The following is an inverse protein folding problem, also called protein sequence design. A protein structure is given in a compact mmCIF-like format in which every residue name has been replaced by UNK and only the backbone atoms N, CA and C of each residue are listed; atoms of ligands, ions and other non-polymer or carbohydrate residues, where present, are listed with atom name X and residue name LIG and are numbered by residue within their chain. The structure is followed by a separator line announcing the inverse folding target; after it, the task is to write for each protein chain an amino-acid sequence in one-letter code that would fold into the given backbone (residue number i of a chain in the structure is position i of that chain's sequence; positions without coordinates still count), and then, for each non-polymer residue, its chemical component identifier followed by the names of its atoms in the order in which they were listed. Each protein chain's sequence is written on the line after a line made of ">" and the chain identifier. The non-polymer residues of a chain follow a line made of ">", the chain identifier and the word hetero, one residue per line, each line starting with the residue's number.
data_IF_005539426653
#
_entry.id   IF_005539426653
#
_cell.length_a   1.000
_cell.length_b   1.000
_cell.length_c   1.000
_cell.angle_alpha   90.00
_cell.angle_beta   90.00
_cell.angle_gamma   90.00
#
_symmetry.space_group_name_H-M   'P 1'
#
loop_
_entity.id
_entity.type
_entity.pdbx_description
1 polymer ?
#
# COMPACT_ATOMS: atom_id res chain seq x y z
N UNK A 1 8.74 23.45 -11.72
CA UNK A 1 8.66 22.44 -10.59
C UNK A 1 9.86 22.08 -9.37
N UNK A 2 9.54 22.24 -8.46
CA UNK A 2 10.42 21.95 -7.61
C UNK A 2 11.12 20.64 -7.15
N UNK A 3 12.53 20.74 -6.81
CA UNK A 3 12.68 19.32 -6.79
C UNK A 3 13.36 19.18 -5.27
N UNK A 4 13.07 18.27 -4.23
CA UNK A 4 13.20 18.10 -3.45
C UNK A 4 14.56 16.90 -3.37
N UNK A 5 15.21 17.47 -2.46
CA UNK A 5 16.40 15.86 -1.91
C UNK A 5 16.60 15.56 -0.45
N UNK A 6 16.90 14.74 -0.53
CA UNK A 6 17.23 13.91 1.27
C UNK A 6 18.42 13.66 1.27
N UNK A 7 18.96 14.47 1.92
CA UNK A 7 20.63 13.69 1.92
C UNK A 7 20.97 12.97 3.53
N UNK A 8 20.96 11.93 3.31
CA UNK A 8 21.31 10.91 4.32
C UNK A 8 22.76 10.25 4.55
N UNK A 9 23.49 10.69 5.49
CA UNK A 9 25.05 9.80 5.62
C UNK A 9 24.63 8.15 5.33
N UNK A 10 25.71 8.17 4.44
CA UNK A 10 25.52 6.46 4.11
C UNK A 10 26.05 5.22 5.57
N UNK A 11 26.22 6.06 6.79
CA UNK A 11 26.39 5.00 7.95
C UNK A 11 25.33 5.01 8.34
N UNK A 12 24.21 6.05 7.85
CA UNK A 12 22.92 5.42 8.54
C UNK A 12 21.77 5.50 7.69
N UNK A 13 21.74 5.25 6.60
CA UNK A 13 20.91 4.62 5.78
C UNK A 13 19.87 3.48 5.84
N UNK A 14 20.74 2.73 6.16
CA UNK A 14 19.99 1.31 6.74
C UNK A 14 19.57 1.55 8.14
N UNK A 15 19.90 2.48 9.08
CA UNK A 15 19.18 2.85 10.22
C UNK A 15 17.29 3.78 9.49
N UNK A 16 17.51 4.25 8.54
CA UNK A 16 16.45 5.18 8.24
C UNK A 16 15.62 4.43 7.28
N UNK A 17 16.30 3.23 6.49
CA UNK A 17 15.20 2.32 5.84
C UNK A 17 14.77 1.46 7.05
N UNK A 18 15.12 0.66 7.41
CA UNK A 18 14.99 -0.03 8.83
C UNK A 18 13.87 0.26 9.59
N UNK A 19 13.79 1.69 9.82
CA UNK A 19 13.14 2.57 10.53
C UNK A 19 11.75 2.75 9.73
N UNK A 20 11.49 3.60 8.76
CA UNK A 20 10.78 3.62 7.92
C UNK A 20 9.92 2.25 7.80
N UNK A 21 10.66 1.34 6.92
CA UNK A 21 10.11 -0.03 6.75
C UNK A 21 9.37 -0.12 7.78
N UNK A 22 9.67 -0.84 9.35
CA UNK A 22 9.50 -1.22 10.51
C UNK A 22 8.20 0.01 11.08
N UNK A 23 7.87 0.84 10.87
CA UNK A 23 7.05 2.07 11.16
C UNK A 23 5.80 1.98 10.55
N UNK A 24 5.86 1.74 8.95
CA UNK A 24 4.84 1.52 7.79
C UNK A 24 4.95 0.39 7.42
N UNK A 25 5.17 -1.14 8.08
CA UNK A 25 4.66 -1.94 7.75
C UNK A 25 5.08 -3.17 6.59
N UNK A 26 6.42 -2.49 6.37
CA UNK A 26 6.71 -3.61 4.81
C UNK A 26 7.04 -4.59 5.58
N UNK A 27 7.22 -6.01 4.77
CA UNK A 27 7.29 -7.33 5.40
C UNK A 27 8.33 -7.70 3.72
N UNK A 28 8.98 -8.71 4.35
CA UNK A 28 9.86 -9.09 3.44
C UNK A 28 9.15 -9.99 2.58
N UNK A 29 8.41 -10.71 2.92
CA UNK A 29 7.45 -11.85 2.39
C UNK A 29 6.32 -11.30 2.51
N UNK A 30 5.35 -11.60 1.20
CA UNK A 30 3.73 -11.02 0.85
C UNK A 30 3.82 -12.69 0.40
N UNK A 31 2.35 -13.13 0.70
CA UNK A 31 1.45 -13.78 0.55
C UNK A 31 1.24 -13.83 -1.03
N UNK A 32 1.41 -15.00 -1.49
CA UNK A 32 1.62 -15.39 -3.01
C UNK A 32 0.64 -15.20 -3.62
N UNK A 33 0.18 -14.67 -4.58
CA UNK A 33 -0.93 -14.43 -5.56
C UNK A 33 -1.41 -15.44 -6.11
N UNK A 34 -0.47 -16.56 -6.25
CA UNK A 34 -0.58 -17.60 -7.30
C UNK A 34 -1.52 -19.00 -6.60
N UNK A 35 -0.95 -18.65 -5.05
CA UNK A 35 -1.06 -19.86 -4.17
C UNK A 35 -2.97 -20.08 -3.89
N UNK A 36 -3.56 -20.70 -4.66
CA UNK A 36 -4.79 -20.88 -4.52
C UNK A 36 -4.75 -22.66 -4.44
N UNK A 37 -5.59 -23.41 -3.17
CA UNK A 37 -5.68 -24.61 -3.22
C UNK A 37 -6.90 -25.09 -4.19
N UNK A 38 -6.74 -26.09 -5.11
CA UNK A 38 -6.98 -26.39 -6.25
C UNK A 38 -7.79 -28.07 -5.38
N UNK A 39 -8.68 -28.11 -6.46
CA UNK A 39 -9.70 -29.23 -5.69
C UNK A 39 -8.94 -30.73 -6.65
N UNK A 40 -9.13 -31.58 -5.70
CA UNK A 40 -8.41 -33.05 -6.42
C UNK A 40 -9.82 -33.18 -7.22
N UNK A 41 -9.87 -33.62 -8.10
CA UNK A 41 -10.71 -34.32 -9.55
C UNK A 41 -10.79 -35.65 -9.86
N UNK A 42 -10.92 -36.47 -9.93
CA UNK A 42 -11.19 -38.02 -10.59
C UNK A 42 -11.17 -38.23 -11.78
N UNK A 43 -10.83 -39.11 -12.82
CA UNK A 43 -10.68 -39.66 -14.06
C UNK A 43 -12.14 -38.83 -14.80
N UNK A 44 -13.37 -38.76 -13.78
CA UNK A 44 -14.46 -38.14 -15.08
C UNK A 44 -14.33 -36.79 -14.78
N UNK A 45 -13.42 -35.93 -14.12
CA UNK A 45 -13.74 -34.47 -13.56
C UNK A 45 -14.52 -33.96 -12.39
N UNK A 46 -14.90 -35.60 -11.79
CA UNK A 46 -15.76 -34.86 -10.63
C UNK A 46 -14.65 -34.56 -9.44
N UNK A 47 -15.35 -33.82 -8.38
CA UNK A 47 -14.55 -33.71 -7.19
C UNK A 47 -14.52 -34.85 -6.74
N UNK A 48 -13.32 -35.36 -6.02
CA UNK A 48 -13.29 -36.36 -4.94
C UNK A 48 -13.78 -36.08 -3.44
N UNK A 49 -14.33 -36.60 -3.09
CA UNK A 49 -14.90 -36.67 -2.03
C UNK A 49 -14.27 -36.45 -0.88
N UNK A 50 -14.08 -36.25 0.78
CA UNK A 50 -13.75 -36.63 1.85
C UNK A 50 -15.13 -37.70 2.49
N UNK A 51 -14.90 -38.09 3.53
CA UNK A 51 -16.00 -39.29 4.64
C UNK A 51 -16.91 -38.17 5.24
N UNK A 52 -17.01 -36.87 5.19
CA UNK A 52 -17.79 -36.22 5.11
C UNK A 52 -18.83 -35.92 3.91
N UNK A 53 -18.22 -36.02 2.79
CA UNK A 53 -19.05 -35.61 1.52
C UNK A 53 -18.84 -34.34 1.02
N UNK A 54 -17.64 -33.75 1.55
CA UNK A 54 -17.21 -32.27 1.33
C UNK A 54 -16.13 -32.80 0.32
N UNK A 55 -15.73 -31.42 -0.90
CA UNK A 55 -14.69 -31.88 -1.54
C UNK A 55 -13.12 -31.82 -1.09
N UNK A 56 -12.80 -32.27 -1.45
CA UNK A 56 -11.06 -32.29 -1.23
C UNK A 56 -10.30 -31.65 -1.88
N UNK A 57 -8.82 -30.64 -1.35
CA UNK A 57 -8.65 -29.89 -1.62
C UNK A 57 -7.05 -30.73 -1.54
N UNK A 58 -6.29 -30.18 -2.68
CA UNK A 58 -4.70 -29.90 -2.75
C UNK A 58 -3.98 -28.75 -2.82
N UNK A 59 -2.44 -28.92 -2.07
CA UNK A 59 -1.95 -27.77 -2.45
C UNK A 59 -1.39 -27.56 -3.83
N UNK A 60 -1.59 -26.16 -4.30
CA UNK A 60 -1.26 -26.26 -5.70
C UNK A 60 0.18 -26.14 -6.26
N UNK A 61 0.37 -26.77 -7.27
CA UNK A 61 1.73 -27.02 -7.40
C UNK A 61 1.70 -26.52 -8.99
N UNK A 62 3.60 -26.54 -9.42
CA UNK A 62 3.78 -25.05 -10.64
C UNK A 62 3.73 -26.63 -11.81
N UNK A 63 4.19 -25.65 -12.83
CA UNK A 63 4.13 -26.67 -13.91
C UNK A 63 5.37 -28.09 -13.86
N UNK A 64 6.19 -27.71 -12.96
CA UNK A 64 7.35 -29.19 -12.93
C UNK A 64 6.92 -30.13 -11.63
N UNK A 65 5.49 -30.20 -10.94
CA UNK A 65 4.92 -30.72 -9.69
C UNK A 65 4.93 -30.28 -8.73
N UNK A 66 6.10 -29.28 -8.40
CA UNK A 66 6.48 -28.61 -7.60
C UNK A 66 5.62 -27.97 -5.75
N UNK A 67 5.11 -28.10 -5.10
CA UNK A 67 4.46 -27.28 -4.48
C UNK A 67 5.12 -26.21 -4.44
N UNK A 68 4.08 -25.04 -4.45
CA UNK A 68 3.95 -23.68 -4.78
C UNK A 68 4.14 -23.09 -3.22
N UNK A 69 4.87 -22.20 -2.81
CA UNK A 69 5.26 -21.36 -1.50
C UNK A 69 4.08 -20.31 -1.23
N UNK A 70 3.39 -20.73 0.28
CA UNK A 70 2.43 -19.63 0.36
C UNK A 70 2.41 -18.31 0.85
N UNK A 71 4.28 -18.13 0.64
CA UNK A 71 4.66 -17.03 0.72
C UNK A 71 5.68 -16.30 -0.32
N UNK A 72 6.00 -15.56 -0.87
CA UNK A 72 6.76 -15.07 -1.26
C UNK A 72 7.94 -13.92 -1.38
N UNK A 73 9.40 -13.66 -1.40
CA UNK A 73 9.96 -12.70 -1.39
C UNK A 73 9.17 -11.29 -2.00
N UNK A 74 9.08 -10.14 -0.97
CA UNK A 74 8.35 -9.09 -1.59
C UNK A 74 9.20 -8.63 -2.86
N UNK A 75 8.45 -8.44 -4.29
CA UNK A 75 8.75 -7.40 -4.94
C UNK A 75 9.71 -6.40 -5.32
N UNK A 76 9.09 -5.47 -4.34
CA UNK A 76 9.44 -4.44 -3.59
C UNK A 76 10.79 -4.29 -3.01
N UNK A 77 11.88 -3.68 -2.94
CA UNK A 77 12.92 -3.16 -2.24
C UNK A 77 12.66 -2.20 -1.12
N UNK A 78 13.60 -2.63 -0.09
CA UNK A 78 13.15 -1.92 1.10
C UNK A 78 13.53 -0.28 0.57
N UNK A 79 14.27 -0.66 -0.08
CA UNK A 79 14.52 1.31 -0.23
C UNK A 79 13.91 1.72 -1.43
N UNK A 80 13.09 1.08 -2.32
CA UNK A 80 11.64 1.47 -3.20
C UNK A 80 10.65 1.76 -2.72
N UNK A 81 10.61 0.95 -1.51
CA UNK A 81 9.12 1.21 -0.47
C UNK A 81 9.19 2.37 0.19
N UNK A 82 10.87 2.77 0.79
CA UNK A 82 10.96 3.97 1.65
C UNK A 82 10.69 5.27 0.86
N UNK A 83 11.11 5.05 -0.35
CA UNK A 83 11.14 6.16 -1.77
C UNK A 83 9.54 6.49 -1.61
N UNK A 84 9.02 5.45 -1.90
CA UNK A 84 7.14 5.19 -1.95
C UNK A 84 6.45 6.31 -0.92
N UNK A 85 6.43 5.75 0.21
CA UNK A 85 6.50 6.58 1.35
C UNK A 85 6.98 7.68 1.30
N UNK A 86 7.94 7.93 1.26
CA UNK A 86 8.54 9.62 1.87
C UNK A 86 7.89 10.42 0.55
N UNK A 87 8.01 10.21 -0.44
CA UNK A 87 6.91 10.85 -1.79
C UNK A 87 5.69 11.35 -1.29
N UNK A 88 5.04 10.26 -1.04
CA UNK A 88 3.74 10.38 -0.77
C UNK A 88 3.37 11.07 0.42
N UNK A 89 4.10 10.72 2.04
CA UNK A 89 3.88 12.21 2.97
C UNK A 89 4.05 13.33 2.33
N UNK A 90 5.28 13.65 1.85
CA UNK A 90 5.44 15.22 0.96
C UNK A 90 4.40 15.04 0.33
N UNK A 91 3.64 14.54 -0.87
CA UNK A 91 2.82 15.01 -2.41
C UNK A 91 1.15 15.30 -1.06
N UNK A 92 1.00 14.84 0.10
CA UNK A 92 0.08 14.89 1.16
C UNK A 92 0.59 16.52 2.11
N UNK A 93 1.31 16.52 2.31
CA UNK A 93 1.56 17.70 3.24
C UNK A 93 1.63 18.97 2.06
N UNK A 94 2.13 18.93 1.57
CA UNK A 94 2.18 19.92 0.23
C UNK A 94 0.74 20.20 -0.40
N UNK A 95 -0.15 19.28 -0.78
CA UNK A 95 -1.34 19.58 -1.34
C UNK A 95 -2.51 20.05 0.00
N UNK A 96 -1.70 19.64 0.92
CA UNK A 96 -2.68 20.33 2.66
C UNK A 96 -1.76 21.84 2.74
N UNK A 97 -0.96 22.49 2.41
CA UNK A 97 -0.32 23.72 2.58
C UNK A 97 -1.24 24.41 1.71
N UNK A 98 -1.45 23.73 -0.01
CA UNK A 98 -1.88 24.54 -0.73
C UNK A 98 -3.55 25.03 -0.83
N UNK A 99 -3.96 23.97 -0.15
CA UNK A 99 -5.46 24.03 0.45
C UNK A 99 -5.82 25.44 1.65
N UNK A 100 -4.82 24.91 2.50
CA UNK A 100 -4.75 26.01 3.70
C UNK A 100 -4.49 27.38 2.99
N UNK A 101 -3.39 27.81 2.26
CA UNK A 101 -2.65 29.22 1.48
C UNK A 101 -4.10 29.35 0.71
N UNK A 102 -4.92 28.58 -0.29
CA UNK A 102 -5.72 28.95 -0.92
C UNK A 102 -7.28 29.40 -0.13
N UNK A 103 -7.36 28.64 0.85
CA UNK A 103 -8.23 29.21 2.20
C UNK A 103 -7.79 30.21 3.37
N UNK A 104 -6.91 30.53 3.42
CA UNK A 104 -6.48 32.22 4.00
C UNK A 104 -6.69 33.11 2.66
N UNK A 105 -6.15 32.90 1.78
CA UNK A 105 -6.64 34.13 0.74
C UNK A 105 -7.58 34.53 0.16
N UNK A 106 -8.38 33.03 0.25
CA UNK A 106 -10.61 33.43 -0.09
C UNK A 106 -10.77 34.79 1.50
N UNK A 107 -10.16 33.70 2.72
CA UNK A 107 -10.67 34.63 3.90
C UNK A 107 -10.47 35.91 3.82
N UNK A 108 -9.32 36.44 3.75
CA UNK A 108 -8.78 37.78 3.09
C UNK A 108 -9.54 38.77 2.56
N UNK A 109 -9.93 37.65 1.39
CA UNK A 109 -10.56 38.43 -0.34
C UNK A 109 -12.41 38.69 0.49
N UNK A 110 -12.78 37.93 1.67
CA UNK A 110 -14.69 38.47 1.85
C UNK A 110 -14.22 39.79 2.30
N UNK A 111 -15.11 40.36 1.98
CA UNK A 111 -16.01 41.72 2.11
C UNK A 111 -16.84 41.46 3.19
N UNK A 112 -15.67 41.93 4.61
CA UNK A 112 -17.12 41.54 5.91
C UNK A 112 -17.84 42.48 6.15
N UNK A 113 -17.90 43.88 4.91
CA UNK A 113 -19.02 44.90 5.77
C UNK A 113 -20.17 44.78 5.37
N UNK A 114 -21.04 44.11 6.00
CA UNK A 114 -22.61 43.99 6.25
C UNK A 114 -23.17 45.39 6.65
N UNK A 115 -23.51 45.70 5.68
CA UNK A 115 -24.83 46.60 6.67
C UNK A 115 -26.14 46.35 6.41
N UNK A 116 -26.39 46.08 8.47
CA UNK A 116 -28.06 45.80 8.28
C UNK A 116 -28.69 47.22 8.71
N UNK A 117 -29.61 47.62 7.42
CA UNK A 117 -30.46 48.95 7.64
C UNK A 117 -31.47 47.90 8.36
N UNK A 118 -32.27 48.67 9.57
CA UNK A 118 -33.55 48.51 10.13
C UNK A 118 -34.35 48.95 9.02
N UNK A 119 -35.40 48.45 8.55
CA UNK A 119 -36.65 48.87 7.93
C UNK A 119 -37.58 49.49 8.46
N UNK A 120 -37.82 50.78 8.68
CA UNK A 120 -38.95 51.78 8.99
C UNK A 120 -40.14 51.57 8.87
#
# INVERSE_FOLDING_TARGET
>A
MAIFQLEIDDADVDRVLTAVSHNYGWQSLVPNPDYVMQEVVDENGDPVLDENGEPTYAAPVDENGDPLPREIDNPETMGDFTHRIVRQFLAEHVRTYEIQQARSAAIDGLNTDVTIGDPT
#
